data_IF_223149142847
#
_entry.id   IF_223149142847
#
_cell.length_a   1.000
_cell.length_b   1.000
_cell.length_c   1.000
_cell.angle_alpha   90.00
_cell.angle_beta   90.00
_cell.angle_gamma   90.00
#
_symmetry.space_group_name_H-M   'P 1'
#
loop_
_entity.id
_entity.type
_entity.pdbx_description
1 polymer ?
#
# COMPACT_ATOMS: atom_id res chain seq x y z
N UNK A 1 -0.63 -9.83 12.02
CA UNK A 1 -1.93 -10.65 11.89
C UNK A 1 -1.76 -11.54 10.95
N UNK A 2 -0.56 -12.06 10.15
CA UNK A 2 -0.67 -13.09 8.67
C UNK A 2 0.84 -13.47 9.00
N UNK A 3 1.03 -14.79 8.25
CA UNK A 3 2.26 -14.86 7.92
C UNK A 3 3.02 -14.59 6.45
N UNK A 4 4.06 -13.96 6.53
CA UNK A 4 4.83 -13.37 5.43
C UNK A 4 4.19 -14.27 3.87
N UNK A 5 4.15 -15.10 3.90
CA UNK A 5 3.21 -15.62 2.27
C UNK A 5 2.13 -15.46 2.41
N UNK A 6 1.50 -15.23 3.08
CA UNK A 6 -0.17 -14.72 3.12
C UNK A 6 0.16 -13.20 2.44
N UNK A 7 0.87 -12.40 3.42
CA UNK A 7 0.64 -11.09 2.91
C UNK A 7 0.98 -11.13 1.46
N UNK A 8 2.47 -11.44 1.10
CA UNK A 8 2.55 -11.67 -0.51
C UNK A 8 1.64 -12.32 -1.75
N UNK A 9 1.13 -13.23 -0.94
CA UNK A 9 -0.46 -13.24 -1.91
C UNK A 9 -1.41 -12.70 -2.50
N UNK A 10 -1.59 -11.91 -1.60
CA UNK A 10 -2.69 -10.90 -2.20
C UNK A 10 -2.75 -9.36 -2.91
N UNK A 11 -3.70 -10.22 -4.34
CA UNK A 11 -3.03 -9.48 -5.28
C UNK A 11 -3.64 -7.67 -4.79
N UNK A 12 -3.01 -6.67 -5.20
CA UNK A 12 -3.26 -5.29 -4.84
C UNK A 12 -3.04 -4.69 -6.00
N UNK A 13 -3.39 -2.97 -5.91
CA UNK A 13 -2.86 -1.89 -7.13
C UNK A 13 -1.12 -2.41 -7.07
N UNK A 14 -0.78 -1.54 -8.05
CA UNK A 14 0.50 -1.75 -9.10
C UNK A 14 0.56 -0.18 -9.61
N UNK A 15 0.28 0.75 -9.44
CA UNK A 15 0.51 2.41 -9.93
C UNK A 15 1.31 3.14 -8.66
N UNK A 16 2.58 3.12 -8.84
CA UNK A 16 3.27 3.81 -7.57
C UNK A 16 3.28 5.45 -8.02
N UNK A 17 2.82 6.22 -6.93
CA UNK A 17 3.43 7.76 -7.46
C UNK A 17 4.14 8.46 -6.62
N UNK A 18 4.77 9.28 -7.24
CA UNK A 18 6.59 9.84 -7.08
C UNK A 18 6.25 10.16 -5.76
N UNK A 19 5.75 10.20 -5.01
CA UNK A 19 6.03 10.03 -3.24
C UNK A 19 6.76 9.22 -2.55
N UNK A 20 5.96 7.65 -3.66
CA UNK A 20 6.78 6.25 -3.00
C UNK A 20 7.60 5.88 -3.52
N UNK A 21 7.75 6.26 -4.54
CA UNK A 21 9.02 6.03 -5.46
C UNK A 21 10.45 7.26 -5.34
N UNK A 22 10.24 8.46 -4.36
CA UNK A 22 11.32 8.92 -4.00
C UNK A 22 11.36 8.75 -2.47
N UNK A 23 10.66 7.39 -1.97
CA UNK A 23 10.60 7.28 -0.36
C UNK A 23 11.62 5.68 -0.30
N UNK A 24 11.50 4.97 -1.46
CA UNK A 24 12.01 4.21 -1.77
C UNK A 24 13.56 4.16 -2.65
N UNK A 25 14.01 5.12 -3.26
CA UNK A 25 15.42 6.27 -3.81
C UNK A 25 16.17 6.63 -2.51
N UNK A 26 15.43 7.58 -1.18
CA UNK A 26 15.58 7.81 -0.31
C UNK A 26 15.93 7.25 0.83
N UNK A 27 15.88 5.26 0.87
CA UNK A 27 15.91 4.50 0.98
C UNK A 27 16.94 3.47 0.53
N UNK A 28 17.35 3.89 -0.38
CA UNK A 28 18.43 2.56 -1.50
C UNK A 28 17.91 1.73 -2.00
N UNK A 29 16.35 1.53 -1.74
CA UNK A 29 15.29 0.34 -1.88
C UNK A 29 14.75 0.14 -2.98
N UNK A 30 15.18 1.08 -4.37
CA UNK A 30 14.92 1.23 -5.50
C UNK A 30 15.51 0.27 -6.36
N UNK A 31 16.33 -0.14 -6.23
CA UNK A 31 17.09 -1.60 -7.35
C UNK A 31 15.94 -1.85 -8.38
N UNK A 32 15.13 -2.60 -7.76
CA UNK A 32 14.38 -4.00 -8.34
C UNK A 32 13.33 -2.83 -8.86
N UNK A 33 12.65 -1.76 -8.24
CA UNK A 33 11.37 -0.77 -9.10
C UNK A 33 12.17 0.04 -10.59
N UNK A 34 13.59 0.10 -9.97
CA UNK A 34 14.02 0.66 -11.70
C UNK A 34 14.16 -0.54 -12.93
N UNK A 35 14.76 -1.65 -12.16
CA UNK A 35 14.93 -2.41 -13.10
C UNK A 35 13.76 -3.39 -14.03
N UNK A 36 12.11 -3.37 -13.01
CA UNK A 36 11.65 -4.08 -13.65
C UNK A 36 10.13 -3.08 -13.70
N UNK A 37 9.80 -1.86 -12.81
CA UNK A 37 8.88 -1.37 -13.10
C UNK A 37 8.87 -0.36 -14.25
N UNK A 38 7.20 -0.17 -14.66
CA UNK A 38 7.35 0.50 -16.07
C UNK A 38 6.86 1.77 -15.88
N UNK A 39 7.73 2.90 -16.45
CA UNK A 39 7.47 4.47 -16.24
C UNK A 39 6.05 4.85 -17.26
N UNK A 40 4.94 5.40 -16.52
CA UNK A 40 4.13 5.85 -17.42
C UNK A 40 3.90 7.55 -17.32
N UNK A 41 4.43 8.24 -18.36
CA UNK A 41 4.32 9.56 -19.03
C UNK A 41 2.98 9.94 -19.21
N UNK A 42 1.82 9.11 -18.89
CA UNK A 42 0.19 9.75 -19.46
C UNK A 42 -0.37 8.39 -18.99
N UNK A 43 -1.48 8.83 -19.20
CA UNK A 43 -2.55 7.57 -18.95
C UNK A 43 -3.58 7.96 -19.89
N UNK A 44 -4.48 7.15 -20.84
CA UNK A 44 -5.75 7.51 -21.36
C UNK A 44 -7.16 7.26 -21.16
N UNK A 45 -7.70 8.20 -21.29
CA UNK A 45 -9.33 8.61 -20.99
C UNK A 45 -10.09 7.53 -22.38
N UNK A 46 -10.65 6.50 -22.08
CA UNK A 46 -11.53 6.19 -23.19
C UNK A 46 -13.23 6.60 -22.94
N UNK A 47 -13.49 6.87 -23.73
CA UNK A 47 -15.55 7.04 -24.03
C UNK A 47 -15.79 6.88 -25.21
N UNK A 48 -17.04 5.56 -25.09
CA UNK A 48 -17.24 5.28 -26.80
C UNK A 48 -16.16 5.22 -27.56
N UNK A 49 -16.14 5.75 -28.79
CA UNK A 49 -14.81 5.92 -29.81
C UNK A 49 -13.77 6.29 -29.27
N UNK A 50 -13.91 7.48 -28.62
CA UNK A 50 -13.12 8.51 -28.27
C UNK A 50 -11.71 8.11 -26.85
N UNK A 51 -10.30 8.09 -27.50
CA UNK A 51 -9.31 8.06 -26.67
C UNK A 51 -8.46 9.25 -26.63
N UNK A 52 -8.76 9.63 -25.38
CA UNK A 52 -8.02 11.13 -24.93
C UNK A 52 -6.71 10.67 -23.95
N UNK A 53 -5.36 11.23 -24.81
CA UNK A 53 -4.25 11.03 -24.08
C UNK A 53 -4.09 11.99 -22.87
N UNK A 54 -4.03 12.02 -21.52
CA UNK A 54 -3.56 12.98 -20.70
C UNK A 54 -1.89 13.10 -20.45
N UNK A 55 -1.14 13.63 -21.12
CA UNK A 55 0.05 14.13 -20.95
C UNK A 55 0.76 14.30 -18.80
N UNK A 56 0.57 13.34 -18.07
CA UNK A 56 1.21 13.91 -16.81
C UNK A 56 2.41 14.47 -17.07
N UNK A 57 3.56 13.94 -17.66
CA UNK A 57 5.23 14.38 -17.86
C UNK A 57 5.15 15.79 -18.15
N UNK A 58 4.23 16.24 -19.37
CA UNK A 58 4.36 17.20 -20.27
C UNK A 58 3.57 18.69 -18.94
N UNK A 59 2.01 18.19 -18.09
CA UNK A 59 1.43 19.03 -17.65
C UNK A 59 2.18 19.23 -16.31
N UNK A 60 2.91 18.06 -15.75
CA UNK A 60 3.40 18.75 -14.21
C UNK A 60 4.85 18.36 -14.16
N UNK A 61 5.93 17.74 -15.10
CA UNK A 61 7.05 17.52 -15.11
C UNK A 61 7.31 16.38 -14.28
N UNK A 62 6.27 15.47 -14.10
CA UNK A 62 6.25 14.25 -12.66
C UNK A 62 5.51 12.75 -14.09
N UNK A 63 6.16 11.97 -13.35
CA UNK A 63 5.62 10.43 -13.83
C UNK A 63 4.93 9.64 -13.01
N UNK A 64 4.40 8.29 -13.46
CA UNK A 64 4.03 7.52 -12.48
C UNK A 64 4.88 5.65 -12.81
N UNK A 65 5.06 5.06 -11.96
CA UNK A 65 5.53 3.82 -12.00
C UNK A 65 4.94 2.91 -11.82
N UNK A 66 4.52 1.76 -12.94
CA UNK A 66 3.71 0.82 -12.61
C UNK A 66 4.53 -0.45 -12.31
N UNK A 67 4.33 -0.70 -10.79
CA UNK A 67 5.44 -1.66 -10.36
C UNK A 67 4.62 -2.70 -8.83
N UNK A 68 4.25 -3.61 -8.87
CA UNK A 68 3.00 -4.30 -7.98
C UNK A 68 3.36 -4.02 -6.98
N UNK A 69 2.13 -3.75 -5.82
CA UNK A 69 2.30 -3.57 -4.37
C UNK A 69 3.04 -5.02 -3.50
N UNK A 70 2.71 -6.07 -4.43
CA UNK A 70 3.14 -7.25 -3.76
C UNK A 70 4.67 -7.24 -4.21
N UNK A 71 5.12 -6.54 -5.21
CA UNK A 71 7.06 -6.75 -5.29
C UNK A 71 7.20 -5.48 -4.46
N UNK A 72 6.76 -4.18 -4.02
CA UNK A 72 7.35 -3.82 -3.18
C UNK A 72 7.30 -4.17 -2.18
N UNK A 73 6.18 -4.36 -1.56
CA UNK A 73 6.27 -5.46 -0.27
C UNK A 73 7.29 -6.30 0.32
N UNK A 74 7.46 -7.27 -1.18
CA UNK A 74 8.41 -7.95 -0.92
C UNK A 74 9.75 -7.18 -0.44
N UNK A 75 10.22 -6.61 -1.21
CA UNK A 75 11.52 -5.26 -0.79
C UNK A 75 11.60 -4.94 0.49
N UNK A 76 10.55 -4.56 0.41
CA UNK A 76 10.53 -4.09 2.02
C UNK A 76 10.72 -4.71 3.18
N UNK A 77 9.91 -6.26 3.26
CA UNK A 77 10.14 -6.99 3.73
C UNK A 77 11.56 -8.13 3.63
N UNK A 78 12.17 -7.96 2.87
CA UNK A 78 13.89 -8.54 2.72
C UNK A 78 14.57 -7.90 2.75
N UNK A 79 14.42 -6.08 2.59
CA UNK A 79 15.43 -4.77 3.41
C UNK A 79 15.30 -4.95 5.08
N UNK A 80 14.15 -5.15 5.67
CA UNK A 80 14.15 -5.28 6.92
C UNK A 80 14.67 -6.44 7.44
N UNK A 81 14.74 -7.52 7.14
CA UNK A 81 15.22 -9.07 6.87
C UNK A 81 17.49 -9.08 6.81
N UNK A 82 17.39 -8.68 5.75
CA UNK A 82 18.92 -7.95 5.87
C UNK A 82 19.43 -7.00 6.58
N UNK A 83 18.54 -6.02 7.00
CA UNK A 83 19.09 -5.65 8.41
C UNK A 83 19.10 -5.94 9.64
N UNK A 84 18.51 -7.24 9.64
CA UNK A 84 18.29 -7.58 11.06
C UNK A 84 17.38 -6.58 12.04
N UNK A 85 15.86 -6.19 11.40
CA UNK A 85 15.24 -5.54 11.83
C UNK A 85 13.80 -6.38 12.00
N UNK A 86 13.68 -6.50 13.66
CA UNK A 86 12.31 -7.61 14.08
C UNK A 86 11.40 -7.32 13.20
N UNK A 87 10.70 -8.28 12.73
CA UNK A 87 9.06 -8.02 12.47
C UNK A 87 7.92 -9.35 13.07
N UNK A 88 7.27 -8.62 13.70
CA UNK A 88 6.94 -9.83 14.51
C UNK A 88 5.37 -10.25 13.82
N UNK A 89 5.82 -11.37 13.02
CA UNK A 89 4.27 -11.94 12.07
C UNK A 89 3.22 -12.69 12.96
N UNK A 90 2.01 -13.36 12.23
CA UNK A 90 0.86 -13.29 13.10
C UNK A 90 1.12 -13.37 15.10
N UNK A 91 0.97 -11.47 14.96
CA UNK A 91 0.61 -11.43 15.83
C UNK A 91 -1.13 -10.94 15.89
N UNK A 92 -1.90 -11.15 17.34
CA UNK A 92 -3.20 -11.52 17.39
C UNK A 92 -3.25 -10.32 18.34
N UNK A 93 -5.02 -9.61 18.52
CA UNK A 93 -5.30 -9.05 19.11
C UNK A 93 -4.25 -7.53 19.72
N UNK A 94 -3.57 -7.18 18.64
CA UNK A 94 -3.24 -6.08 19.19
C UNK A 94 -3.54 -4.69 19.52
N UNK A 95 -3.59 -4.13 20.79
CA UNK A 95 -3.64 -3.31 21.77
C UNK A 95 -3.01 -2.04 21.76
N UNK A 96 -3.27 -0.97 22.36
CA UNK A 96 -2.43 0.52 22.32
C UNK A 96 -2.87 0.61 23.65
N UNK A 97 -2.06 0.71 24.41
CA UNK A 97 -1.64 1.25 25.84
C UNK A 97 -1.07 2.75 25.94
N UNK A 98 -1.37 3.93 26.78
CA UNK A 98 -0.57 5.13 27.41
C UNK A 98 -0.33 5.90 26.45
N UNK A 99 -0.82 5.66 24.80
CA UNK A 99 -0.29 6.21 23.95
C UNK A 99 -0.61 8.23 24.18
N UNK A 100 -1.00 7.97 25.01
CA UNK A 100 -1.08 9.69 25.24
C UNK A 100 -0.07 10.05 26.83
N UNK A 101 0.58 8.71 27.16
CA UNK A 101 1.34 9.16 28.28
C UNK A 101 2.85 8.97 27.87
N UNK A 102 3.76 8.94 29.49
CA UNK A 102 4.95 9.09 29.02
C UNK A 102 6.09 7.38 28.85
N UNK A 103 4.71 6.79 28.80
CA UNK A 103 5.41 5.13 28.65
C UNK A 103 4.29 4.43 27.96
N UNK A 104 4.09 4.84 26.09
CA UNK A 104 3.21 3.78 25.51
C UNK A 104 3.84 3.02 24.80
N UNK A 105 2.80 1.33 25.19
CA UNK A 105 2.74 0.37 24.71
C UNK A 105 2.45 -0.78 23.88
N UNK A 106 2.56 -1.74 23.42
CA UNK A 106 1.71 -2.39 22.64
C UNK A 106 1.82 -3.66 23.39
N UNK A 107 0.29 -4.18 23.40
CA UNK A 107 0.38 -5.83 23.94
C UNK A 107 0.31 -6.74 22.56
N UNK A 108 0.34 -8.25 22.75
CA UNK A 108 -0.44 -8.93 21.36
C UNK A 108 -0.36 -10.26 21.87
N UNK A 109 -0.99 -11.27 21.00
CA UNK A 109 -1.16 -12.47 21.34
C UNK A 109 -0.49 -13.08 20.65
N UNK A 110 0.60 -13.78 20.57
CA UNK A 110 1.26 -15.37 19.86
C UNK A 110 1.31 -16.36 20.65
N UNK A 111 1.25 -17.35 19.81
CA UNK A 111 1.48 -19.19 19.61
C UNK A 111 1.54 -19.21 21.06
N UNK A 112 -0.16 -18.63 21.83
CA UNK A 112 -0.97 -18.76 22.73
C UNK A 112 -0.82 -17.58 23.71
N UNK A 113 0.44 -16.96 23.95
CA UNK A 113 0.89 -16.27 25.01
C UNK A 113 0.64 -14.80 24.72
N UNK A 114 0.52 -13.91 25.93
CA UNK A 114 0.68 -12.36 25.65
C UNK A 114 2.07 -11.67 25.64
N UNK A 115 2.50 -11.52 24.73
CA UNK A 115 3.37 -10.42 24.74
C UNK A 115 3.28 -8.50 25.15
N UNK A 116 4.35 -7.97 25.64
CA UNK A 116 4.33 -6.34 25.70
C UNK A 116 5.24 -5.75 25.16
N UNK A 117 5.32 -4.80 24.14
CA UNK A 117 6.61 -4.48 23.53
C UNK A 117 5.98 -2.98 24.14
N UNK A 118 7.24 -2.38 24.68
CA UNK A 118 7.27 -0.83 25.40
C UNK A 118 8.33 0.00 24.18
N UNK A 119 7.48 0.89 23.80
CA UNK A 119 7.97 1.91 23.19
C UNK A 119 7.65 3.30 23.49
N UNK A 120 9.18 4.25 22.46
CA UNK A 120 9.13 6.21 23.18
C UNK A 120 7.91 6.28 22.03
N UNK A 121 7.35 5.80 21.08
CA UNK A 121 6.66 6.38 19.86
C UNK A 121 5.85 4.58 19.41
N UNK A 122 4.77 4.56 18.97
CA UNK A 122 3.83 3.91 18.34
C UNK A 122 2.97 4.49 17.24
N UNK A 123 3.79 3.86 15.82
CA UNK A 123 2.98 4.09 14.56
C UNK A 123 1.88 3.57 13.89
N UNK A 124 0.94 3.53 13.83
CA UNK A 124 0.18 3.43 13.26
C UNK A 124 -0.18 3.25 11.63
N UNK A 125 0.09 2.51 11.16
CA UNK A 125 0.19 1.95 9.56
C UNK A 125 -0.13 0.28 9.50
N UNK A 126 -1.49 0.76 10.29
CA UNK A 126 -2.28 -1.13 10.18
C UNK A 126 -3.55 -0.78 9.25
N UNK A 127 -3.72 -0.04 8.45
CA UNK A 127 -4.85 0.53 8.07
C UNK A 127 -6.07 0.76 8.21
N UNK A 128 -7.01 0.57 7.43
CA UNK A 128 -8.53 1.09 8.12
C UNK A 128 -9.30 0.45 9.11
N UNK A 129 -9.10 -1.39 8.95
CA UNK A 129 -9.99 -2.33 9.95
C UNK A 129 -8.37 -2.31 10.91
N UNK A 130 -7.43 -1.19 11.11
CA UNK A 130 -6.42 -1.28 12.16
C UNK A 130 -6.36 -1.32 13.56
N UNK A 131 -6.33 -1.29 14.35
CA UNK A 131 -6.47 -1.27 16.13
C UNK A 131 -6.06 0.47 16.39
N UNK A 132 -5.04 0.87 15.53
CA UNK A 132 -4.29 1.97 15.87
C UNK A 132 -5.71 3.27 15.59
N UNK A 133 -6.81 2.69 14.44
CA UNK A 133 -7.28 3.94 13.94
C UNK A 133 -8.80 3.99 15.48
N UNK A 134 -8.94 2.63 16.15
CA UNK A 134 -9.87 2.98 16.82
C UNK A 134 -9.53 3.49 18.27
N UNK A 135 -7.66 3.28 18.43
CA UNK A 135 -6.90 4.38 20.12
C UNK A 135 -7.59 5.12 19.37
N UNK A 136 -7.68 6.35 18.40
CA UNK A 136 -7.96 7.57 18.13
C UNK A 136 -8.91 8.35 18.21
N UNK A 137 -10.07 7.33 17.82
CA UNK A 137 -11.22 7.68 17.04
C UNK A 137 -12.13 8.77 18.01
N UNK A 138 -11.92 8.73 19.48
CA UNK A 138 -12.14 9.32 20.78
C UNK A 138 -11.39 10.92 20.74
N UNK A 139 -10.97 10.90 19.47
CA UNK A 139 -9.98 12.84 19.73
C UNK A 139 -10.10 12.97 18.46
N UNK A 140 -11.00 12.54 17.62
CA UNK A 140 -11.74 13.22 16.55
C UNK A 140 -13.10 13.47 15.79
N UNK A 141 -13.00 13.76 14.99
CA UNK A 141 -13.76 13.88 14.05
C UNK A 141 -13.80 12.87 12.93
N UNK A 142 -14.68 11.38 12.82
CA UNK A 142 -14.39 10.78 11.60
C UNK A 142 -15.63 11.29 10.46
N UNK A 143 -15.26 11.31 9.52
CA UNK A 143 -16.50 11.02 8.42
C UNK A 143 -16.21 9.31 7.49
N UNK A 144 -17.20 8.78 7.56
CA UNK A 144 -17.06 7.37 6.63
C UNK A 144 -18.53 8.13 5.68
N UNK A 145 -18.06 7.64 4.55
CA UNK A 145 -18.96 7.36 3.43
C UNK A 145 -18.85 5.84 2.83
N UNK A 146 -19.77 4.84 3.04
CA UNK A 146 -20.23 3.80 2.17
C UNK A 146 -20.76 3.81 0.79
N UNK A 147 -19.87 3.35 -0.65
CA UNK A 147 -20.13 3.48 -1.45
C UNK A 147 -20.47 1.72 -1.91
N UNK A 148 -21.97 1.86 -2.56
CA UNK A 148 -22.61 0.65 -2.67
C UNK A 148 -21.66 0.10 -4.49
N UNK A 149 -20.53 0.22 -4.73
CA UNK A 149 -19.82 -0.64 -5.19
C UNK A 149 -18.19 -1.59 -4.97
N UNK A 150 -17.86 -2.13 -5.36
CA UNK A 150 -16.90 -2.93 -5.22
C UNK A 150 -15.60 -2.70 -6.51
N UNK A 151 -14.45 -2.42 -6.33
CA UNK A 151 -13.29 -3.03 -7.07
C UNK A 151 -13.06 -4.25 -7.73
N UNK A 152 -13.02 -4.82 -8.56
CA UNK A 152 -12.87 -6.42 -9.05
C UNK A 152 -11.45 -6.10 -9.95
N UNK A 153 -10.31 -6.44 -9.14
CA UNK A 153 -8.99 -6.89 -9.87
C UNK A 153 -9.03 -8.55 -10.96
N UNK A 154 -8.61 -8.15 -12.07
CA UNK A 154 -8.49 -9.33 -12.79
C UNK A 154 -6.78 -9.37 -13.42
N UNK A 155 -6.17 -9.98 -13.22
CA UNK A 155 -4.97 -10.62 -13.80
C UNK A 155 -5.23 -12.01 -14.76
N UNK A 156 -4.22 -11.17 -15.86
CA UNK A 156 -4.49 -12.11 -17.33
C UNK A 156 -3.03 -11.90 -17.58
N UNK A 157 -2.57 -13.39 -18.20
CA UNK A 157 -1.30 -13.71 -18.99
C UNK A 157 -1.49 -13.71 -20.18
N UNK A 158 -1.69 -12.15 -20.31
CA UNK A 158 -1.75 -11.70 -22.03
C UNK A 158 -0.96 -10.23 -22.35
N UNK A 159 -0.50 -10.12 -22.96
CA UNK A 159 0.31 -9.05 -23.69
C UNK A 159 -0.81 -7.77 -23.16
N UNK A 160 -0.36 -6.42 -22.92
CA UNK A 160 -0.93 -5.41 -22.55
C UNK A 160 -1.67 -4.93 -23.73
N UNK A 161 -3.04 -4.23 -23.38
CA UNK A 161 -3.51 -3.85 -25.04
C UNK A 161 -3.21 -2.80 -25.21
N UNK A 162 -2.29 -2.14 -24.41
CA UNK A 162 -1.69 -0.45 -25.11
C UNK A 162 -0.37 -0.26 -23.87
N UNK A 163 0.52 0.83 -24.01
CA UNK A 163 1.39 0.96 -23.75
C UNK A 163 1.33 1.59 -22.32
N UNK A 164 0.07 2.22 -22.44
CA UNK A 164 0.11 3.37 -20.97
C UNK A 164 -1.23 2.65 -20.77
N UNK A 165 -1.67 3.17 -19.41
CA UNK A 165 -3.14 2.97 -18.99
C UNK A 165 -3.94 3.62 -19.27
N UNK A 166 -5.08 2.72 -19.00
CA UNK A 166 -6.45 3.12 -19.89
C UNK A 166 -7.18 3.35 -19.09
N UNK A 167 -7.96 4.30 -18.75
CA UNK A 167 -9.65 4.69 -17.81
C UNK A 167 -10.35 4.46 -18.79
N UNK A 168 -11.50 3.43 -18.90
CA UNK A 168 -12.45 2.91 -19.66
C UNK A 168 -13.80 3.65 -18.85
N UNK A 169 -14.44 4.71 -19.49
CA UNK A 169 -16.18 4.91 -19.20
C UNK A 169 -16.34 4.29 -20.41
N UNK A 170 -17.70 2.97 -19.80
CA UNK A 170 -18.90 2.79 -20.59
C UNK A 170 -19.98 2.47 -19.82
N UNK A 171 -20.99 2.07 -20.72
CA UNK A 171 -22.48 2.11 -19.90
C UNK A 171 -22.63 1.35 -18.79
N UNK A 172 -21.39 -0.12 -18.88
CA UNK A 172 -21.27 -1.55 -18.17
C UNK A 172 -20.94 -1.18 -16.43
N UNK A 173 -19.97 -0.07 -16.65
CA UNK A 173 -19.07 0.56 -15.66
C UNK A 173 -18.01 1.14 -16.09
N UNK A 174 -16.78 1.47 -15.03
CA UNK A 174 -15.87 1.95 -15.46
C UNK A 174 -14.21 1.47 -14.88
#
# INVERSE_FOLDING_TARGET
RRAPDYVLSRIRAGVLERITVSLMERLGLDGRLKAEGLVEEGFNLADGERLIRIDIAKLTGQHVVVYGQTELTRDLMDAREDRGLEVIYEAEDATLHDIDGNAPFVTYRKDGAEHRVEARIVVGCDGFHGPSRQAVLSRGTEYQREYPFGWLGLLADVPPCHHELIYSHHERGF
#
